data_IF_101416640660
#
_entry.id   IF_101416640660
#
_cell.length_a   1.000
_cell.length_b   1.000
_cell.length_c   1.000
_cell.angle_alpha   90.00
_cell.angle_beta   90.00
_cell.angle_gamma   90.00
#
_symmetry.space_group_name_H-M   'P 1'
#
loop_
_entity.id
_entity.type
_entity.pdbx_description
1 polymer ?
#
# COMPACT_ATOMS: atom_id res chain seq x y z
N UNK A 1 31.51 -8.30 8.87
CA UNK A 1 31.80 -8.15 10.06
C UNK A 1 32.78 -9.77 11.19
N UNK A 2 33.63 -9.76 11.53
CA UNK A 2 34.18 -10.82 11.94
C UNK A 2 34.27 -10.39 13.00
N UNK A 3 33.55 -11.59 14.36
CA UNK A 3 33.80 -11.73 15.63
C UNK A 3 34.74 -12.34 16.26
N UNK A 4 35.63 -11.78 16.74
CA UNK A 4 36.86 -12.27 17.46
C UNK A 4 36.70 -13.01 18.90
N UNK A 5 36.72 -14.30 18.97
CA UNK A 5 36.93 -14.81 20.21
C UNK A 5 37.92 -15.48 20.45
N UNK A 6 38.43 -15.26 21.37
CA UNK A 6 39.89 -16.10 22.56
C UNK A 6 39.24 -16.56 23.13
N UNK A 7 39.52 -17.80 23.45
CA UNK A 7 39.24 -18.61 24.89
C UNK A 7 40.68 -18.40 25.32
N UNK A 8 40.78 -18.93 26.74
CA UNK A 8 41.44 -19.20 28.06
C UNK A 8 42.99 -19.88 27.85
N UNK A 9 42.87 -20.40 26.56
CA UNK A 9 44.61 -20.84 26.36
C UNK A 9 44.93 -20.05 24.63
N UNK A 10 44.68 -18.98 24.44
CA UNK A 10 45.25 -18.09 23.44
C UNK A 10 45.13 -18.40 22.05
N UNK A 11 44.08 -19.32 22.13
CA UNK A 11 43.94 -19.64 20.08
C UNK A 11 42.35 -18.73 20.02
N UNK A 12 42.46 -18.21 18.63
CA UNK A 12 41.70 -16.89 18.65
C UNK A 12 41.03 -17.95 16.66
N UNK A 13 39.55 -17.95 17.49
CA UNK A 13 39.04 -18.25 16.69
C UNK A 13 37.98 -17.19 15.64
N UNK A 14 38.47 -16.71 14.36
CA UNK A 14 37.48 -15.94 13.90
C UNK A 14 36.27 -16.78 13.61
N UNK A 15 35.24 -16.19 13.74
CA UNK A 15 34.01 -16.38 13.35
C UNK A 15 33.53 -15.53 12.31
N UNK A 16 33.12 -15.46 11.09
CA UNK A 16 32.29 -14.70 10.37
C UNK A 16 30.77 -14.77 11.10
N UNK A 17 30.80 -13.66 11.43
CA UNK A 17 29.52 -13.15 12.35
C UNK A 17 28.37 -12.60 10.84
N UNK A 18 27.11 -13.63 11.24
CA UNK A 18 26.39 -13.43 10.70
C UNK A 18 25.81 -13.55 9.32
N UNK A 19 26.45 -14.47 7.99
CA UNK A 19 26.30 -15.25 6.99
C UNK A 19 25.25 -16.36 7.54
N UNK A 20 24.23 -16.04 8.09
CA UNK A 20 23.01 -16.36 8.01
C UNK A 20 22.61 -16.21 6.36
N UNK A 21 23.32 -17.58 5.41
CA UNK A 21 22.83 -17.94 3.95
C UNK A 21 20.97 -17.75 4.24
N UNK A 22 21.07 -16.23 3.98
CA UNK A 22 19.47 -15.74 3.62
C UNK A 22 19.15 -16.22 2.06
N UNK A 23 18.76 -17.49 2.04
CA UNK A 23 18.27 -17.74 1.12
C UNK A 23 17.40 -16.94 0.55
N UNK A 24 17.31 -16.38 -0.57
CA UNK A 24 16.50 -15.37 -1.01
C UNK A 24 15.18 -16.13 -1.90
N UNK A 25 13.77 -15.89 -1.40
CA UNK A 25 13.06 -16.74 -2.29
C UNK A 25 12.29 -16.20 -3.45
N UNK A 26 12.26 -16.91 -4.60
CA UNK A 26 12.48 -16.23 -6.03
C UNK A 26 10.82 -16.47 -5.91
N UNK A 27 10.00 -17.27 -5.55
CA UNK A 27 8.33 -17.17 -5.18
C UNK A 27 7.50 -16.50 -5.33
N UNK A 28 6.30 -16.43 -5.47
CA UNK A 28 5.61 -15.58 -5.37
C UNK A 28 5.35 -14.93 -3.94
N UNK A 29 5.08 -13.95 -3.42
CA UNK A 29 5.30 -13.56 -2.33
C UNK A 29 3.86 -12.72 -2.04
N UNK A 30 3.38 -12.82 -0.88
CA UNK A 30 1.86 -11.82 -0.46
C UNK A 30 2.13 -11.26 0.23
N UNK A 31 2.35 -9.87 0.18
CA UNK A 31 2.37 -8.59 1.15
C UNK A 31 0.96 -8.15 1.80
N UNK A 32 0.76 -8.26 2.84
CA UNK A 32 -0.45 -8.16 3.32
C UNK A 32 -0.12 -6.25 4.39
N UNK A 33 -0.54 -5.36 3.69
CA UNK A 33 0.03 -4.29 4.12
C UNK A 33 -1.25 -3.77 5.16
N UNK A 34 -1.20 -3.41 6.53
CA UNK A 34 -2.04 -3.07 7.39
C UNK A 34 -2.74 -1.98 7.46
N UNK A 35 -4.03 -2.20 7.75
CA UNK A 35 -4.64 -0.85 7.18
C UNK A 35 -4.10 0.33 7.53
N UNK A 36 -4.13 1.39 7.37
CA UNK A 36 -3.44 2.87 7.50
C UNK A 36 -4.44 3.90 7.14
N UNK A 37 -4.35 4.74 8.19
CA UNK A 37 -4.99 6.18 8.43
C UNK A 37 -5.03 7.46 6.98
N UNK A 38 -5.50 7.55 5.91
CA UNK A 38 -4.53 9.07 5.23
C UNK A 38 -6.09 9.84 4.62
N UNK A 39 -5.44 10.71 4.35
CA UNK A 39 -6.38 11.58 3.63
C UNK A 39 -6.50 11.40 1.99
N UNK A 40 -8.15 11.63 1.82
CA UNK A 40 -8.46 11.76 0.33
C UNK A 40 -8.45 13.17 -0.18
N UNK A 41 -8.56 13.31 -1.75
CA UNK A 41 -8.58 14.01 -2.36
C UNK A 41 -9.43 15.44 -2.05
N UNK A 42 -10.28 15.65 -0.89
CA UNK A 42 -11.02 16.65 -0.36
C UNK A 42 -10.72 16.85 1.43
N UNK A 43 -9.87 15.92 1.71
CA UNK A 43 -9.19 16.01 3.23
C UNK A 43 -10.07 15.05 3.92
N UNK A 44 -10.73 14.09 3.89
CA UNK A 44 -11.57 13.22 4.35
C UNK A 44 -10.61 12.61 5.14
N UNK A 45 -10.35 12.54 6.36
CA UNK A 45 -9.73 10.77 6.94
C UNK A 45 -10.03 9.77 6.70
N UNK A 46 -9.50 8.75 6.02
CA UNK A 46 -10.10 7.28 5.60
C UNK A 46 -9.05 6.19 5.94
N UNK A 47 -9.95 4.99 6.39
CA UNK A 47 -8.88 3.55 6.60
C UNK A 47 -8.43 2.89 4.90
N UNK A 48 -7.41 2.83 4.87
CA UNK A 48 -7.10 1.71 3.76
C UNK A 48 -5.86 0.86 3.95
N UNK A 49 -6.74 -0.19 3.30
CA UNK A 49 -5.59 -1.59 3.30
C UNK A 49 -5.37 -2.09 2.09
N UNK A 50 -4.36 -2.78 1.67
CA UNK A 50 -4.38 -3.28 0.27
C UNK A 50 -3.09 -4.54 0.63
N UNK A 51 -3.16 -5.22 -0.53
CA UNK A 51 -2.37 -6.35 -0.62
C UNK A 51 -1.43 -6.54 -2.15
N UNK A 52 -0.29 -6.80 -1.67
CA UNK A 52 0.24 -6.84 -2.91
C UNK A 52 0.96 -8.32 -3.43
N UNK A 53 1.02 -8.31 -4.56
CA UNK A 53 1.59 -9.79 -5.13
C UNK A 53 2.75 -9.40 -5.58
N UNK A 54 3.84 -10.20 -5.14
CA UNK A 54 5.32 -9.89 -6.17
C UNK A 54 5.83 -11.20 -6.04
N UNK A 55 7.01 -10.69 -6.74
CA UNK A 55 8.27 -11.68 -6.68
C UNK A 55 9.47 -10.99 -6.63
N UNK A 56 11.08 -11.62 -5.92
CA UNK A 56 12.55 -11.46 -6.48
C UNK A 56 12.38 -11.90 -8.30
N UNK A 57 12.81 -11.19 -9.10
CA UNK A 57 13.29 -11.34 -10.02
C UNK A 57 14.98 -11.21 -10.36
N UNK A 58 15.66 -10.20 -9.55
CA UNK A 58 16.81 -10.19 -9.05
C UNK A 58 17.23 -10.43 -8.08
N UNK A 59 17.32 -11.16 -7.60
CA UNK A 59 18.31 -11.68 -5.27
C UNK A 59 19.47 -10.51 -5.55
N UNK A 60 20.59 -10.45 -6.54
CA UNK A 60 21.20 -9.39 -6.82
C UNK A 60 21.02 -8.09 -6.02
N UNK A 61 20.66 -7.50 -6.92
CA UNK A 61 20.25 -5.89 -6.94
C UNK A 61 18.75 -5.94 -5.07
N UNK A 62 18.41 -7.13 -4.83
CA UNK A 62 17.55 -7.41 -3.14
C UNK A 62 18.69 -7.38 -1.98
N UNK A 63 19.73 -7.96 -2.21
CA UNK A 63 20.84 -7.77 -0.97
C UNK A 63 21.42 -7.19 -1.01
N UNK A 64 22.15 -6.09 -2.98
CA UNK A 64 23.16 -5.44 -2.77
C UNK A 64 22.53 -3.90 -2.17
N UNK A 65 21.10 -4.03 -3.26
CA UNK A 65 20.71 -2.26 -3.40
C UNK A 65 20.21 -2.31 -1.72
N UNK A 66 19.28 -2.92 -1.13
CA UNK A 66 18.43 -3.30 0.13
C UNK A 66 18.54 -3.72 1.03
N UNK A 67 18.85 -3.11 2.09
CA UNK A 67 19.26 -3.69 3.42
C UNK A 67 18.61 -4.81 4.07
N UNK A 68 17.36 -4.73 4.10
CA UNK A 68 16.14 -5.61 4.36
C UNK A 68 14.48 -5.13 3.14
N UNK A 69 14.97 -6.14 2.09
CA UNK A 69 13.81 -5.93 0.99
C UNK A 69 12.30 -6.13 1.47
N UNK A 70 11.71 -6.49 2.74
CA UNK A 70 10.17 -6.74 2.49
C UNK A 70 10.43 -5.69 3.61
N UNK A 71 10.88 -5.02 3.90
CA UNK A 71 10.53 -3.36 4.86
C UNK A 71 10.44 -2.36 4.05
N UNK A 72 11.60 -2.21 3.19
CA UNK A 72 11.71 -1.73 2.07
C UNK A 72 10.16 -1.23 0.70
N UNK A 73 9.64 -3.01 0.53
CA UNK A 73 8.69 -3.13 -0.15
C UNK A 73 7.76 -2.53 0.74
N UNK A 74 7.27 -2.47 2.39
CA UNK A 74 6.38 -2.16 2.66
C UNK A 74 6.17 -0.99 3.16
N UNK A 75 7.27 -0.27 3.42
CA UNK A 75 7.33 1.15 3.59
C UNK A 75 6.97 2.13 1.65
N UNK A 76 7.61 1.83 0.54
CA UNK A 76 7.10 1.68 -0.38
C UNK A 76 5.52 1.85 -0.60
N UNK A 77 5.41 0.46 -0.46
CA UNK A 77 3.86 0.26 -0.71
C UNK A 77 3.02 1.42 0.47
N UNK A 78 3.29 1.78 1.33
CA UNK A 78 2.58 2.92 2.34
C UNK A 78 2.75 4.30 1.84
N UNK A 79 3.65 4.67 0.99
CA UNK A 79 3.83 5.67 0.22
C UNK A 79 3.05 6.04 -0.71
N UNK A 80 3.18 4.83 -1.58
CA UNK A 80 2.38 4.69 -2.89
C UNK A 80 0.62 4.78 -2.39
N UNK A 81 0.47 4.02 -1.52
CA UNK A 81 -1.26 4.46 -1.35
C UNK A 81 -1.22 5.90 -0.66
N UNK A 82 -0.50 6.38 0.21
CA UNK A 82 -0.75 7.26 0.87
C UNK A 82 -0.99 8.65 -0.73
N UNK A 83 0.13 8.30 -1.39
CA UNK A 83 -0.23 9.42 -2.42
C UNK A 83 -0.79 9.27 -3.44
N UNK A 84 -1.44 8.22 -3.81
CA UNK A 84 -2.36 7.71 -4.72
C UNK A 84 -3.95 8.70 -4.15
N UNK A 85 -4.12 7.78 -2.88
CA UNK A 85 -5.38 8.18 -2.14
C UNK A 85 -5.79 9.54 -1.90
N UNK A 86 -4.66 10.69 -1.90
CA UNK A 86 -4.92 12.27 -2.19
C UNK A 86 -5.15 12.35 -3.69
N UNK A 87 -5.09 11.80 -4.41
CA UNK A 87 -5.69 12.20 -5.68
C UNK A 87 -6.87 11.98 -6.07
N UNK A 88 -7.60 11.05 -5.40
CA UNK A 88 -9.47 10.69 -5.61
C UNK A 88 -9.88 10.93 -4.42
N UNK A 89 -11.68 11.67 -4.77
CA UNK A 89 -12.29 11.05 -3.18
C UNK A 89 -12.29 9.88 -2.93
N UNK A 90 -13.11 9.93 -1.73
CA UNK A 90 -13.83 8.98 -1.45
C UNK A 90 -14.76 8.33 -2.52
N UNK A 91 -15.72 9.16 -1.95
CA UNK A 91 -16.75 9.23 -3.00
C UNK A 91 -17.33 10.52 -3.16
N UNK A 92 -18.37 10.20 -4.63
CA UNK A 92 -18.91 11.41 -5.42
C UNK A 92 -19.54 12.03 -4.38
N UNK A 93 -19.71 13.10 -3.27
CA UNK A 93 -21.40 13.59 -3.21
C UNK A 93 -21.79 14.39 -3.96
N UNK A 94 -22.87 13.79 -4.65
CA UNK A 94 -23.27 14.40 -6.06
C UNK A 94 -24.00 15.60 -6.00
N UNK A 95 -23.62 17.01 -5.93
CA UNK A 95 -24.03 18.21 -6.46
C UNK A 95 -24.76 18.00 -8.15
N UNK A 96 -25.68 18.26 -8.64
CA UNK A 96 -26.27 17.90 -9.63
C UNK A 96 -25.35 18.14 -11.07
N UNK A 97 -24.52 18.91 -11.08
CA UNK A 97 -23.87 19.20 -12.40
C UNK A 97 -22.49 18.55 -12.48
N UNK A 98 -22.24 17.20 -11.90
CA UNK A 98 -20.93 16.56 -11.72
C UNK A 98 -20.42 15.69 -12.90
N UNK A 99 -19.89 15.14 -13.97
CA UNK A 99 -19.28 14.18 -15.27
C UNK A 99 -19.24 13.19 -14.23
N UNK A 100 -20.31 12.29 -14.84
CA UNK A 100 -20.32 10.76 -14.24
C UNK A 100 -18.79 10.03 -14.75
N UNK A 101 -17.74 11.35 -15.29
CA UNK A 101 -16.49 10.43 -15.22
C UNK A 101 -15.32 10.51 -13.62
N UNK A 102 -15.73 11.28 -13.32
CA UNK A 102 -14.72 11.27 -12.18
C UNK A 102 -14.76 10.21 -11.46
N UNK A 103 -13.15 9.63 -11.54
CA UNK A 103 -12.65 8.54 -10.59
C UNK A 103 -12.52 8.54 -8.75
N UNK A 104 -13.34 8.04 -7.95
CA UNK A 104 -13.35 7.42 -6.99
C UNK A 104 -12.48 6.71 -6.68
N UNK A 105 -12.04 6.84 -5.26
CA UNK A 105 -11.78 5.62 -4.48
C UNK A 105 -12.45 4.56 -4.22
N UNK A 106 -13.61 4.53 -4.08
CA UNK A 106 -14.99 3.57 -3.74
C UNK A 106 -15.42 2.64 -4.81
N UNK A 107 -15.40 3.91 -6.28
CA UNK A 107 -15.99 3.33 -7.37
C UNK A 107 -15.15 2.63 -8.40
N UNK A 108 -13.85 3.27 -8.34
CA UNK A 108 -12.71 3.33 -9.42
C UNK A 108 -11.63 2.35 -9.03
N UNK A 109 -12.02 1.60 -7.92
CA UNK A 109 -11.00 0.63 -6.43
C UNK A 109 -9.85 -0.20 -8.01
N UNK A 110 -10.55 -0.78 -8.73
CA UNK A 110 -9.14 -1.49 -9.76
C UNK A 110 -8.42 -0.78 -10.57
N UNK A 111 -9.05 0.51 -10.85
CA UNK A 111 -8.44 1.49 -11.87
C UNK A 111 -7.37 2.26 -11.10
N UNK A 112 -7.50 2.71 -10.03
CA UNK A 112 -6.67 3.18 -8.57
C UNK A 112 -5.65 1.93 -8.48
N UNK A 113 -5.99 0.71 -7.98
CA UNK A 113 -4.96 0.23 -7.67
C UNK A 113 -3.90 -0.07 -9.04
N UNK A 114 -4.80 -0.32 -9.84
CA UNK A 114 -3.82 -0.62 -11.00
C UNK A 114 -2.48 0.64 -11.36
N UNK A 115 -3.02 1.79 -10.83
CA UNK A 115 -2.19 3.39 -11.12
C UNK A 115 -1.47 2.67 -9.72
N UNK A 116 -1.44 2.13 -8.52
CA UNK A 116 -0.55 2.13 -7.42
C UNK A 116 0.22 0.43 -7.90
N UNK A 117 -0.37 -0.15 -8.80
CA UNK A 117 1.03 -1.15 -9.00
C UNK A 117 1.89 -0.31 -9.84
N UNK A 118 1.60 0.38 -10.68
CA UNK A 118 2.38 1.00 -11.82
C UNK A 118 3.53 2.33 -11.13
N UNK A 119 2.77 2.97 -10.07
CA UNK A 119 4.08 3.60 -9.30
C UNK A 119 5.00 2.99 -8.30
N UNK A 120 4.37 1.53 -7.17
CA UNK A 120 4.71 1.20 -7.09
C UNK A 120 6.21 0.18 -7.75
N UNK A 121 5.80 -0.23 -8.75
CA UNK A 121 6.73 -1.09 -9.78
C UNK A 121 8.12 -0.05 -9.89
N UNK A 122 7.69 1.20 -9.89
CA UNK A 122 8.96 2.12 -10.27
C UNK A 122 9.51 2.75 -9.17
N UNK A 123 9.25 2.07 -8.29
CA UNK A 123 9.71 2.76 -6.62
C UNK A 123 10.85 1.44 -6.10
N UNK A 124 10.21 0.10 -6.68
CA UNK A 124 10.81 -1.09 -6.26
C UNK A 124 11.76 -1.66 -7.16
N UNK A 125 12.09 -1.29 -8.79
CA UNK A 125 12.17 -1.68 -9.66
C UNK A 125 14.36 -2.17 -9.23
N UNK A 126 14.48 -0.66 -8.58
CA UNK A 126 16.10 -0.84 -7.89
C UNK A 126 16.33 -2.15 -6.75
N UNK A 127 15.18 -2.72 -6.15
CA UNK A 127 15.63 -3.29 -5.71
C UNK A 127 15.30 -5.55 -6.23
N UNK A 128 14.75 -4.89 -7.37
CA UNK A 128 14.84 -6.32 -8.25
C UNK A 128 13.79 -7.01 -7.89
N UNK A 129 12.77 -6.28 -7.22
CA UNK A 129 11.60 -7.01 -7.54
C UNK A 129 10.15 -6.29 -8.18
N UNK A 130 9.33 -7.54 -8.75
CA UNK A 130 8.38 -7.39 -9.88
C UNK A 130 6.88 -7.16 -9.20
N UNK A 131 6.15 -6.34 -9.22
CA UNK A 131 4.96 -6.36 -8.75
C UNK A 131 4.05 -6.75 -9.90
N UNK A 132 3.54 -8.35 -9.28
CA UNK A 132 2.19 -8.63 -9.96
C UNK A 132 1.01 -8.08 -9.80
N UNK A 133 0.67 -7.61 -8.69
CA UNK A 133 -0.84 -7.54 -8.55
C UNK A 133 -0.57 -6.60 -7.18
N UNK A 134 -1.42 -5.11 -7.42
CA UNK A 134 -1.84 -4.93 -6.17
C UNK A 134 -3.17 -5.02 -5.90
N UNK A 135 -3.75 -4.95 -4.80
CA UNK A 135 -5.60 -5.00 -4.74
C UNK A 135 -5.71 -4.08 -3.27
N UNK A 136 -6.78 -3.13 -3.35
CA UNK A 136 -6.87 -2.79 -2.23
C UNK A 136 -8.24 -3.73 -1.39
N UNK A 137 -8.19 -4.23 0.16
CA UNK A 137 -8.98 -4.96 0.58
C UNK A 137 -9.59 -4.39 1.62
N UNK A 138 -9.22 -2.79 2.20
CA UNK A 138 -10.07 -2.46 3.19
C UNK A 138 -10.08 -1.07 2.51
N UNK A 139 -11.47 -0.56 2.25
CA UNK A 139 -11.52 0.81 2.21
C UNK A 139 -12.76 1.44 3.08
N UNK A 140 -12.75 2.68 4.26
CA UNK A 140 -13.75 3.00 4.88
C UNK A 140 -13.67 4.32 5.45
N UNK A 141 -14.62 5.24 5.82
CA UNK A 141 -14.32 6.21 6.26
C UNK A 141 -13.43 6.52 7.02
N UNK A 142 -12.61 7.29 8.63
CA UNK A 142 -12.50 6.93 9.89
C UNK A 142 -13.28 7.07 10.46
N UNK A 143 -13.39 6.33 11.56
CA UNK A 143 -14.32 6.11 12.64
C UNK A 143 -15.17 7.86 12.80
N UNK A 144 -14.27 8.72 13.09
CA UNK A 144 -14.21 9.97 13.36
C UNK A 144 -15.68 10.96 12.44
N UNK A 145 -15.11 10.47 11.65
CA UNK A 145 -16.31 11.23 10.49
C UNK A 145 -17.50 9.82 9.57
N UNK A 146 -17.56 8.67 9.97
CA UNK A 146 -18.39 7.15 9.42
C UNK A 146 -19.70 7.94 9.79
N UNK A 147 -19.99 8.08 10.82
CA UNK A 147 -21.33 8.70 11.32
C UNK A 147 -21.59 9.77 10.30
N UNK A 148 -21.51 10.95 10.26
CA UNK A 148 -21.73 12.19 9.66
C UNK A 148 -21.67 11.77 8.28
N UNK A 149 -20.57 10.71 7.76
CA UNK A 149 -20.71 10.87 6.34
C UNK A 149 -22.08 9.82 5.76
N UNK A 150 -22.44 8.52 7.04
CA UNK A 150 -23.57 8.12 6.72
C UNK A 150 -24.40 8.86 6.21
N UNK A 151 -24.67 9.85 7.45
CA UNK A 151 -25.85 10.95 7.37
C UNK A 151 -25.92 11.36 5.93
N UNK A 152 -24.72 12.24 5.25
CA UNK A 152 -25.18 13.07 4.28
C UNK A 152 -25.53 11.90 2.88
N UNK A 153 -24.76 10.98 3.08
CA UNK A 153 -25.28 9.57 2.11
C UNK A 153 -26.92 9.33 1.77
N UNK A 154 -27.46 9.25 3.12
CA UNK A 154 -28.72 8.88 3.11
C UNK A 154 -29.59 9.97 2.73
N UNK A 155 -29.16 11.35 3.17
CA UNK A 155 -29.80 12.50 3.18
C UNK A 155 -29.87 13.23 1.12
N UNK A 156 -28.74 12.57 0.64
CA UNK A 156 -28.66 12.73 -0.55
C UNK A 156 -29.66 11.34 -1.62
N UNK A 157 -29.30 10.26 -0.95
CA UNK A 157 -30.55 9.26 -1.28
C UNK A 157 -32.19 9.63 -1.46
N UNK A 158 -32.11 10.25 -0.07
CA UNK A 158 -33.76 10.88 -0.16
C UNK A 158 -34.11 11.78 -0.61
N UNK A 159 -33.00 13.05 -0.83
CA UNK A 159 -33.53 14.24 -2.11
C UNK A 159 -33.63 13.44 -3.53
N UNK A 160 -32.71 12.68 -3.84
CA UNK A 160 -32.59 11.84 -5.30
C UNK A 160 -34.10 11.19 -5.22
N UNK A 161 -34.51 10.05 -3.75
CA UNK A 161 -35.99 9.84 -4.36
C UNK A 161 -36.94 10.45 -4.26
N UNK A 162 -36.66 12.07 -3.56
CA UNK A 162 -37.53 12.91 -4.13
C UNK A 162 -37.90 13.93 -5.23
N UNK A 163 -37.05 13.71 -5.76
CA UNK A 163 -37.63 14.30 -7.20
C UNK A 163 -37.62 13.26 -8.32
N UNK A 164 -37.84 12.08 -8.06
CA UNK A 164 -38.32 11.05 -9.11
C UNK A 164 -40.11 10.62 -8.82
N UNK A 165 -40.43 11.32 -7.55
CA UNK A 165 -42.02 11.29 -7.16
C UNK A 165 -42.98 12.39 -7.97
N UNK A 166 -41.93 13.44 -8.56
CA UNK A 166 -42.89 14.42 -9.18
C UNK A 166 -43.56 14.45 -10.20
#
# INVERSE_FOLDING_TARGET
IFEISSDANGNSSAKVAGVTKKKISTKVITLNNEKQKVNDALGNPIIIGAVVICKIIDPTKAVLNVDNYMKFLSTQCDSVIRNISRLYPYDIISDENEDDNEKTLRGSSQEIADSMEVELQKKVEDAGIEIMEVRITHLSYAEEIAAAMLQRQQATAIIAAGQKIV
#
